data_IF_892910475555
#
_entry.id   IF_892910475555
#
_cell.length_a   1.000
_cell.length_b   1.000
_cell.length_c   1.000
_cell.angle_alpha   90.00
_cell.angle_beta   90.00
_cell.angle_gamma   90.00
#
_symmetry.space_group_name_H-M   'P 1'
#
loop_
_entity.id
_entity.type
_entity.pdbx_description
1 polymer ?
#
# COMPACT_ATOMS: atom_id res chain seq x y z
N UNK A 1 -11.21 18.88 -3.85
CA UNK A 1 -11.73 18.59 -2.01
C UNK A 1 -10.91 17.40 -2.26
N UNK A 2 -10.12 17.33 -1.06
CA UNK A 2 -9.12 15.69 -1.39
C UNK A 2 -10.24 14.97 -0.76
N UNK A 3 -10.08 13.43 -1.27
CA UNK A 3 -11.16 12.77 -0.65
C UNK A 3 -10.03 11.85 0.39
N UNK A 4 -10.87 11.29 1.26
CA UNK A 4 -10.15 10.53 2.62
C UNK A 4 -9.26 9.75 1.72
N UNK A 5 -9.46 9.39 0.49
CA UNK A 5 -8.32 8.25 -0.09
C UNK A 5 -7.23 8.96 -0.41
N UNK A 6 -7.09 10.11 -0.81
CA UNK A 6 -6.02 10.61 -1.46
C UNK A 6 -5.06 11.22 -0.37
N UNK A 7 -5.00 11.16 1.01
CA UNK A 7 -5.00 11.49 2.41
C UNK A 7 -3.85 9.98 2.99
N UNK A 8 -4.88 9.00 2.54
CA UNK A 8 -4.22 7.87 2.77
C UNK A 8 -3.03 7.19 1.89
N UNK A 9 -3.32 7.72 0.51
CA UNK A 9 -2.15 7.33 -0.67
C UNK A 9 -1.16 8.25 -0.48
N UNK A 10 -0.98 9.25 0.03
CA UNK A 10 -0.04 10.20 -0.16
C UNK A 10 0.47 10.08 2.16
N UNK A 11 0.05 9.15 2.41
CA UNK A 11 0.40 9.14 3.85
C UNK A 11 1.54 7.80 3.92
N UNK A 12 0.44 6.82 2.70
CA UNK A 12 1.48 5.70 2.84
C UNK A 12 2.59 5.35 1.55
N UNK A 13 2.21 6.28 0.60
CA UNK A 13 3.56 6.82 -0.17
C UNK A 13 4.38 7.33 0.36
N UNK A 14 4.05 8.70 1.31
CA UNK A 14 5.63 9.19 1.84
C UNK A 14 6.31 8.75 2.85
N UNK A 15 5.48 7.90 3.54
CA UNK A 15 6.43 6.80 4.87
C UNK A 15 6.90 5.46 4.48
N UNK A 16 6.66 4.82 3.53
CA UNK A 16 7.05 3.67 2.97
C UNK A 16 7.34 3.73 1.51
N UNK A 17 7.38 4.58 0.63
CA UNK A 17 7.83 4.97 -0.83
C UNK A 17 6.87 3.89 -1.42
N UNK A 18 6.28 3.51 -1.27
CA UNK A 18 5.10 2.61 -1.84
C UNK A 18 4.02 2.85 -2.60
N UNK A 19 3.56 2.53 -3.37
CA UNK A 19 2.28 2.78 -4.14
C UNK A 19 0.94 2.24 -3.49
N UNK A 20 -0.25 2.39 -2.34
CA UNK A 20 -0.76 1.58 -1.95
C UNK A 20 -2.16 1.64 -2.69
N UNK A 21 -2.49 -0.19 -2.76
CA UNK A 21 -3.83 -0.65 -3.22
C UNK A 21 -5.34 0.11 -2.75
N UNK A 22 -5.88 0.96 -3.88
CA UNK A 22 -7.13 1.47 -3.22
C UNK A 22 -7.88 1.29 -4.10
N UNK A 23 -8.88 0.20 -4.34
CA UNK A 23 -9.60 -0.14 -3.36
C UNK A 23 -9.13 -1.06 -2.84
N UNK A 24 -9.17 -1.61 -1.43
CA UNK A 24 -8.67 -2.97 -0.66
C UNK A 24 -8.83 -4.30 -1.25
N UNK A 25 -9.97 -4.86 -2.34
CA UNK A 25 -10.43 -5.66 -3.48
C UNK A 25 -9.46 -5.68 -4.26
N UNK A 26 -8.84 -4.49 -4.84
CA UNK A 26 -7.84 -4.88 -6.35
C UNK A 26 -6.89 -5.69 -6.01
N UNK A 27 -7.47 -6.83 -6.56
CA UNK A 27 -5.80 -7.54 -7.16
C UNK A 27 -4.63 -6.58 -8.32
N UNK A 28 -3.64 -6.46 -7.75
CA UNK A 28 -2.68 -6.12 -8.64
C UNK A 28 -2.11 -7.04 -8.95
N UNK A 29 -0.70 -7.01 -10.17
CA UNK A 29 0.43 -8.31 -10.16
C UNK A 29 1.13 -8.08 -10.88
N UNK A 30 2.57 -8.28 -9.87
CA UNK A 30 3.87 -8.25 -10.84
C UNK A 30 3.69 -8.21 -12.62
N UNK A 31 4.38 -7.13 -12.66
CA UNK A 31 3.93 -6.61 -14.23
C UNK A 31 2.95 -6.20 -14.88
N UNK A 32 1.86 -5.69 -13.82
CA UNK A 32 0.58 -4.80 -14.62
C UNK A 32 1.36 -3.58 -15.02
N UNK A 33 0.25 -3.04 -15.68
CA UNK A 33 1.05 -1.64 -16.49
C UNK A 33 -0.49 -0.59 -16.45
N UNK A 34 0.06 0.38 -15.65
CA UNK A 34 -0.98 1.57 -15.85
C UNK A 34 -0.02 2.79 -15.92
N UNK A 35 -1.00 3.72 -15.26
CA UNK A 35 -0.71 5.67 -15.09
C UNK A 35 -0.99 5.43 -13.25
N UNK A 36 -0.21 6.37 -12.94
CA UNK A 36 -0.20 6.85 -11.69
C UNK A 36 -0.88 8.19 -12.24
N UNK A 37 -2.17 8.73 -11.31
CA UNK A 37 -2.41 9.80 -11.51
C UNK A 37 -2.28 10.85 -10.23
N UNK A 38 -2.20 12.46 -10.51
CA UNK A 38 -1.52 13.19 -9.20
C UNK A 38 -2.08 12.77 -7.72
N UNK A 39 -2.52 12.05 -7.90
CA UNK A 39 -3.39 11.58 -6.25
C UNK A 39 -2.36 9.83 -5.80
N UNK A 40 -1.80 9.72 -6.16
CA UNK A 40 -0.65 8.46 -6.38
C UNK A 40 -1.61 7.30 -6.37
N UNK A 41 -2.68 7.22 -6.91
CA UNK A 41 -3.41 5.91 -7.42
C UNK A 41 -3.01 5.26 -8.64
N UNK A 42 -2.64 4.19 -8.50
CA UNK A 42 -2.56 3.52 -9.78
C UNK A 42 -3.60 3.06 -10.42
N UNK A 43 -3.77 3.13 -11.46
CA UNK A 43 -4.70 2.68 -12.67
C UNK A 43 -4.62 1.62 -13.80
N UNK A 44 -4.56 0.21 -13.13
CA UNK A 44 -4.22 -0.20 -14.35
C UNK A 44 -5.09 -0.29 -15.94
N UNK A 45 -4.09 -0.49 -16.91
CA UNK A 45 -4.72 -0.05 -17.93
C UNK A 45 -4.22 -1.55 -19.16
N UNK A 46 -2.77 -2.42 -18.30
CA UNK A 46 -2.84 -3.48 -19.39
C UNK A 46 -1.65 -4.32 -18.52
N UNK A 47 -1.16 -5.16 -18.71
CA UNK A 47 0.29 -6.40 -18.01
C UNK A 47 1.31 -6.25 -19.47
N UNK A 48 2.61 -5.89 -18.29
CA UNK A 48 3.64 -6.87 -19.72
C UNK A 48 3.42 -8.04 -20.27
N UNK A 49 2.61 -8.87 -19.99
CA UNK A 49 2.58 -10.43 -20.39
C UNK A 49 1.54 -9.88 -22.03
N UNK A 50 0.59 -8.82 -21.49
CA UNK A 50 -0.39 -7.71 -23.19
C UNK A 50 0.55 -7.59 -24.07
N UNK A 51 1.66 -7.15 -23.71
CA UNK A 51 2.63 -6.93 -24.67
C UNK A 51 3.79 -7.67 -24.99
N UNK A 52 3.71 -8.39 -24.71
CA UNK A 52 4.55 -9.85 -25.12
C UNK A 52 6.09 -9.70 -24.17
N UNK A 53 6.12 -9.19 -23.02
CA UNK A 53 7.32 -9.25 -22.59
C UNK A 53 7.39 -10.39 -21.32
N UNK A 54 8.22 -10.74 -21.00
CA UNK A 54 8.30 -11.93 -20.05
C UNK A 54 9.48 -11.72 -19.47
N UNK A 55 8.83 -11.41 -17.72
CA UNK A 55 9.90 -11.87 -16.85
C UNK A 55 10.21 -13.19 -16.03
N UNK A 56 11.04 -12.82 -14.99
CA UNK A 56 11.59 -13.92 -14.22
C UNK A 56 11.17 -13.05 -12.96
N UNK A 57 10.59 -13.77 -11.80
CA UNK A 57 10.45 -12.98 -10.78
C UNK A 57 11.06 -13.68 -9.50
N UNK A 58 11.44 -12.81 -8.17
CA UNK A 58 12.44 -13.06 -6.97
C UNK A 58 11.35 -12.84 -5.79
N UNK A 59 11.10 -14.12 -5.39
CA UNK A 59 10.05 -13.78 -4.46
C UNK A 59 11.28 -14.03 -2.96
N UNK A 60 11.01 -13.22 -2.12
CA UNK A 60 11.71 -13.10 -0.79
C UNK A 60 10.55 -13.45 0.16
N UNK A 61 10.94 -14.94 0.45
CA UNK A 61 11.15 -15.80 1.57
C UNK A 61 10.76 -15.43 3.49
N UNK A 62 11.52 -13.74 3.46
CA UNK A 62 11.06 -13.46 4.85
C UNK A 62 9.79 -12.25 4.49
N UNK A 63 8.92 -13.04 6.09
CA UNK A 63 7.84 -12.21 6.35
C UNK A 63 7.98 -11.05 7.04
N UNK A 64 7.48 -10.12 6.80
CA UNK A 64 7.55 -8.88 8.35
C UNK A 64 6.51 -8.19 7.93
N UNK A 65 6.39 -7.35 9.10
CA UNK A 65 5.05 -6.82 9.42
C UNK A 65 5.20 -5.34 9.14
N UNK A 66 4.46 -4.75 8.38
CA UNK A 66 4.13 -3.09 8.21
C UNK A 66 3.15 -2.34 9.36
N UNK A 67 3.66 -1.59 9.98
CA UNK A 67 2.83 -0.72 11.11
C UNK A 67 3.24 0.35 10.72
N UNK A 68 2.34 1.16 10.81
CA UNK A 68 2.59 3.03 10.62
C UNK A 68 1.03 3.43 11.61
N UNK A 69 1.34 4.45 12.74
CA UNK A 69 -0.06 5.50 12.89
C UNK A 69 0.58 6.67 12.71
N UNK A 70 -0.57 7.65 12.27
CA UNK A 70 -0.14 8.88 11.89
C UNK A 70 0.43 10.01 13.34
N UNK A 71 1.19 10.59 12.98
CA UNK A 71 2.16 11.56 14.45
C UNK A 71 1.24 12.23 14.40
N UNK A 72 0.86 12.23 16.24
CA UNK A 72 -0.02 13.42 16.74
C UNK A 72 -1.63 13.33 16.93
N UNK A 73 -2.11 12.76 16.00
CA UNK A 73 -3.42 12.11 15.57
C UNK A 73 -4.04 10.57 16.23
N UNK A 74 -3.48 9.18 16.76
CA UNK A 74 -4.30 8.66 17.61
C UNK A 74 -3.97 7.86 18.89
N UNK A 75 -4.97 8.21 19.38
CA UNK A 75 -4.70 7.37 20.90
C UNK A 75 -5.49 6.03 20.74
N UNK A 76 -4.45 4.75 20.98
CA UNK A 76 -5.50 3.29 21.05
C UNK A 76 -5.25 3.15 22.37
N UNK A 77 -6.48 2.69 22.59
CA UNK A 77 -6.48 2.32 24.16
C UNK A 77 -7.25 0.61 24.43
N UNK A 78 -6.36 -0.32 24.99
CA UNK A 78 -6.92 -1.68 25.23
C UNK A 78 -7.92 -2.02 26.04
N UNK A 79 -8.85 -2.65 25.93
CA UNK A 79 -9.73 -3.04 26.87
C UNK A 79 -9.32 -4.80 27.25
N UNK A 80 -7.93 -4.50 28.16
CA UNK A 80 -7.77 -6.07 28.96
C UNK A 80 -8.43 -6.00 29.93
N UNK A 81 -9.40 -7.26 30.18
CA UNK A 81 -9.76 -7.33 31.81
C UNK A 81 -11.06 -5.73 32.13
N UNK A 82 -11.20 -4.85 31.56
CA UNK A 82 -12.31 -3.66 32.27
C UNK A 82 -11.48 -2.49 32.82
N UNK A 83 -9.97 -2.70 32.42
CA UNK A 83 -9.01 -1.42 32.51
C UNK A 83 -8.48 -0.83 30.58
N UNK A 84 -8.76 0.44 31.12
CA UNK A 84 -8.21 0.72 29.49
C UNK A 84 -6.42 1.11 29.93
N UNK A 85 -5.86 0.72 29.16
CA UNK A 85 -4.52 1.20 28.70
C UNK A 85 -4.44 2.02 28.16
N UNK A 86 -3.86 2.87 27.81
CA UNK A 86 -3.62 4.11 26.76
C UNK A 86 -2.11 4.17 26.87
N UNK A 87 -2.22 3.88 25.63
CA UNK A 87 -0.66 4.22 24.98
C UNK A 87 -0.42 4.16 22.77
N UNK A 88 -0.03 4.75 22.70
CA UNK A 88 0.22 4.15 21.26
C UNK A 88 0.67 3.22 20.75
N UNK A 89 0.33 2.08 21.21
CA UNK A 89 0.34 0.72 21.50
C UNK A 89 -0.20 0.04 19.87
N UNK A 90 0.88 -0.22 19.07
CA UNK A 90 0.59 -0.96 17.43
C UNK A 90 -0.45 -2.06 18.22
N UNK A 91 -1.84 -2.85 17.49
CA UNK A 91 -3.08 -3.89 17.76
C UNK A 91 -2.36 -5.21 18.02
N UNK A 92 -2.34 -5.88 18.79
CA UNK A 92 -2.02 -7.15 18.69
C UNK A 92 -3.27 -7.94 18.57
N UNK A 93 -3.08 -8.94 17.66
CA UNK A 93 -3.88 -10.42 17.65
C UNK A 93 -4.52 -10.68 18.98
N UNK A 94 -4.12 -10.59 20.08
CA UNK A 94 -5.09 -10.86 21.30
C UNK A 94 -6.07 -10.01 21.67
N UNK A 95 -6.40 -9.03 21.06
CA UNK A 95 -6.78 -7.58 21.89
C UNK A 95 -8.18 -7.94 21.28
N UNK A 96 -9.35 -8.01 22.13
CA UNK A 96 -10.62 -7.95 22.16
C UNK A 96 -10.82 -6.79 22.87
N UNK A 97 -11.19 -6.29 21.58
CA UNK A 97 -11.95 -5.04 21.84
C UNK A 97 -10.78 -3.83 21.70
N UNK A 98 -11.08 -3.21 21.01
CA UNK A 98 -9.85 -1.39 21.16
C UNK A 98 -10.36 -0.22 20.97
N UNK A 99 -10.54 0.56 21.77
CA UNK A 99 -10.97 1.91 21.43
C UNK A 99 -10.00 2.81 20.35
N UNK A 100 -10.29 3.21 19.41
CA UNK A 100 -8.86 3.99 18.67
C UNK A 100 -9.57 5.41 18.62
N UNK A 101 -9.36 6.37 19.41
CA UNK A 101 -9.36 7.75 19.37
C UNK A 101 -8.81 8.57 18.88
N UNK A 102 -9.50 9.65 17.34
CA UNK A 102 -8.41 9.93 16.27
C UNK A 102 -8.86 11.61 17.22
N UNK A 103 -7.25 12.04 17.27
CA UNK A 103 -7.46 13.55 17.28
C UNK A 103 -7.26 14.34 16.86
N UNK A 104 -7.10 14.07 15.35
CA UNK A 104 -7.42 14.70 14.12
C UNK A 104 -8.33 14.19 13.18
N UNK A 105 -8.75 14.65 12.05
CA UNK A 105 -9.18 14.51 10.74
C UNK A 105 -8.22 13.80 9.92
N UNK A 106 -8.41 13.13 9.25
CA UNK A 106 -7.15 12.11 8.17
C UNK A 106 -6.14 11.14 9.26
N UNK A 107 -6.21 11.56 10.09
CA UNK A 107 -5.54 10.46 10.85
C UNK A 107 -5.50 8.66 10.64
N UNK A 108 -4.99 7.82 10.41
CA UNK A 108 -4.54 6.56 10.03
C UNK A 108 -3.78 5.73 10.63
N UNK A 109 -4.38 4.20 11.19
CA UNK A 109 -3.93 3.44 11.76
C UNK A 109 -3.43 2.59 10.63
N UNK A 110 -2.47 2.15 10.29
CA UNK A 110 -1.80 0.91 9.04
C UNK A 110 -1.33 -0.45 10.06
N UNK A 111 -2.26 -1.22 9.54
CA UNK A 111 -1.33 -2.59 10.04
C UNK A 111 -1.43 -3.52 9.13
N UNK A 112 -0.58 -4.00 8.45
CA UNK A 112 -0.30 -5.39 7.36
C UNK A 112 0.55 -6.48 8.23
N UNK A 113 -0.20 -7.61 8.06
CA UNK A 113 1.13 -8.72 8.92
C UNK A 113 1.28 -9.75 7.56
N UNK A 114 2.60 -10.68 8.52
CA UNK A 114 2.50 -11.11 7.60
C UNK A 114 3.54 -10.66 5.75
N UNK A 115 3.54 -9.29 5.56
CA UNK A 115 3.84 -8.83 4.41
C UNK A 115 5.18 -9.66 3.79
N UNK A 116 4.73 -9.99 2.66
CA UNK A 116 6.39 -10.37 1.61
C UNK A 116 6.50 -9.55 0.53
N UNK A 117 7.60 -9.46 -0.16
CA UNK A 117 7.72 -8.98 -1.28
C UNK A 117 8.47 -9.84 -2.65
N UNK A 118 7.41 -9.19 -3.63
CA UNK A 118 7.85 -10.00 -4.70
C UNK A 118 8.78 -8.95 -6.08
N UNK A 119 9.69 -9.35 -6.08
CA UNK A 119 9.78 -7.99 -7.29
C UNK A 119 10.62 -9.28 -8.63
N UNK A 120 10.72 -8.32 -10.09
CA UNK A 120 11.05 -8.67 -10.85
C UNK A 120 12.65 -8.99 -10.80
N UNK A 121 12.73 -9.96 -11.25
CA UNK A 121 14.45 -10.11 -11.04
C UNK A 121 16.05 -9.41 -12.24
N UNK A 122 15.12 -8.81 -13.15
CA UNK A 122 15.77 -8.24 -14.47
C UNK A 122 15.49 -7.47 -15.00
N UNK A 123 15.74 -6.07 -13.78
CA UNK A 123 15.19 -5.32 -14.41
C UNK A 123 15.67 -4.33 -15.82
N UNK A 124 17.02 -4.32 -15.58
CA UNK A 124 17.79 -3.82 -17.00
C UNK A 124 17.40 -4.50 -18.44
N UNK A 125 17.22 -6.11 -18.53
CA UNK A 125 16.36 -6.49 -19.72
C UNK A 125 14.57 -5.99 -19.44
N UNK A 126 13.96 -6.01 -18.40
CA UNK A 126 12.55 -5.67 -18.29
C UNK A 126 12.48 -3.83 -19.11
N UNK A 127 13.91 -2.83 -18.84
CA UNK A 127 14.31 -1.74 -19.44
C UNK A 127 14.43 -1.71 -20.91
N UNK A 128 15.05 -2.73 -21.31
CA UNK A 128 15.62 -2.90 -22.84
C UNK A 128 14.16 -3.43 -23.49
N UNK A 129 13.17 -4.00 -23.12
CA UNK A 129 12.38 -4.65 -24.01
C UNK A 129 11.19 -3.60 -24.05
N UNK A 130 11.08 -3.04 -22.86
CA UNK A 130 10.38 -1.69 -22.94
C UNK A 130 10.74 -0.61 -24.01
N UNK A 131 12.00 -0.05 -23.89
CA UNK A 131 12.27 0.36 -24.90
C UNK A 131 12.05 0.26 -26.56
N UNK A 132 12.96 -1.33 -26.23
CA UNK A 132 12.40 -1.53 -28.26
C UNK A 132 10.78 -1.88 -28.18
N UNK A 133 10.12 -1.49 -27.62
CA UNK A 133 8.32 -1.30 -27.85
C UNK A 133 8.11 0.12 -28.09
N UNK A 134 8.77 1.03 -27.23
CA UNK A 134 8.52 2.95 -27.33
C UNK A 134 9.43 2.91 -28.24
N UNK A 135 10.62 2.78 -29.41
CA UNK A 135 10.79 2.47 -30.72
C UNK A 135 9.38 2.37 -31.36
N UNK A 136 8.70 1.63 -31.21
CA UNK A 136 7.72 0.83 -32.23
C UNK A 136 6.00 1.94 -31.54
N UNK A 137 5.99 2.57 -31.09
CA UNK A 137 5.08 3.54 -30.56
C UNK A 137 3.65 2.63 -30.38
N UNK A 138 4.71 1.27 -29.27
CA UNK A 138 3.58 0.40 -28.56
C UNK A 138 3.88 0.81 -27.34
N UNK A 139 4.46 1.44 -26.79
CA UNK A 139 4.77 2.38 -25.20
C UNK A 139 4.21 3.23 -25.48
N UNK A 140 3.65 3.98 -24.32
CA UNK A 140 3.23 5.15 -23.46
C UNK A 140 3.94 6.10 -22.61
N UNK A 141 4.64 6.83 -22.50
CA UNK A 141 5.72 7.56 -22.12
C UNK A 141 4.91 7.72 -20.53
N UNK A 142 3.91 8.10 -19.84
CA UNK A 142 2.50 7.85 -18.90
C UNK A 142 3.07 6.59 -18.36
N UNK A 143 3.07 5.66 -18.71
CA UNK A 143 2.76 4.46 -18.80
C UNK A 143 4.20 3.82 -17.48
N UNK A 144 3.97 3.22 -16.21
CA UNK A 144 4.55 2.61 -15.34
C UNK A 144 4.45 0.96 -15.48
N UNK A 145 4.82 0.76 -14.81
CA UNK A 145 5.05 -1.14 -14.11
C UNK A 145 5.42 -1.62 -13.14
N UNK A 146 4.69 -2.05 -12.43
CA UNK A 146 4.69 -2.92 -10.99
C UNK A 146 6.01 -3.77 -11.14
N UNK A 147 6.92 -3.25 -10.71
CA UNK A 147 8.32 -4.05 -10.76
C UNK A 147 8.07 -4.85 -9.38
N UNK A 148 7.55 -4.40 -8.42
CA UNK A 148 8.18 -5.08 -7.05
C UNK A 148 6.40 -4.70 -6.47
N UNK A 149 5.84 -5.71 -5.68
CA UNK A 149 4.40 -6.17 -5.13
C UNK A 149 4.68 -6.22 -3.61
N UNK A 150 4.10 -5.81 -2.96
CA UNK A 150 4.44 -5.79 -1.27
C UNK A 150 2.71 -6.20 -1.16
N UNK A 151 2.47 -7.65 -0.40
CA UNK A 151 1.18 -8.45 -0.48
C UNK A 151 1.30 -9.07 1.24
N UNK A 152 0.59 -8.80 1.94
CA UNK A 152 0.13 -8.99 3.20
C UNK A 152 -0.35 -9.82 3.54
N UNK A 153 -0.52 -11.44 4.53
CA UNK A 153 -1.79 -11.59 4.80
C UNK A 153 -2.85 -11.24 5.26
N UNK A 154 -2.87 -10.67 5.91
CA UNK A 154 -4.18 -9.33 6.94
C UNK A 154 -3.62 -8.06 7.01
N UNK A 155 -4.83 -6.82 6.87
CA UNK A 155 -4.23 -5.65 6.82
C UNK A 155 -5.26 -4.76 7.89
N UNK A 156 -5.41 -4.39 8.52
CA UNK A 156 -6.36 -3.41 9.15
C UNK A 156 -6.05 -1.88 8.82
N UNK A 157 -6.96 -1.06 7.96
CA UNK A 157 -6.66 0.21 7.58
C UNK A 157 -8.07 0.89 8.44
N UNK A 158 -7.58 2.23 9.22
CA UNK A 158 -8.65 2.97 10.08
C UNK A 158 -7.94 4.62 9.42
N UNK A 159 -9.13 5.00 8.99
CA UNK A 159 -9.03 6.11 8.47
C UNK A 159 -9.85 6.88 9.79
N UNK A 160 -9.56 7.90 10.02
CA UNK A 160 -10.67 9.34 10.12
C UNK A 160 -10.97 10.24 9.66
N UNK A 161 -12.67 10.22 9.27
CA UNK A 161 -12.67 11.03 8.20
C UNK A 161 -13.64 12.64 9.54
N UNK A 162 -12.90 12.82 10.59
CA UNK A 162 -13.79 13.64 11.64
C UNK A 162 -12.46 14.04 13.05
N UNK A 163 -12.23 14.80 13.41
CA UNK A 163 -12.25 15.70 14.75
C UNK A 163 -12.87 14.42 15.88
N UNK A 164 -11.77 13.90 16.85
CA UNK A 164 -12.38 13.32 17.89
C UNK A 164 -13.20 11.70 17.35
N UNK A 165 -13.25 11.41 16.35
CA UNK A 165 -13.63 9.78 15.61
C UNK A 165 -13.55 8.81 16.75
N UNK A 166 -13.96 7.92 17.35
CA UNK A 166 -13.84 7.12 18.29
C UNK A 166 -14.89 5.65 17.54
#
# INVERSE_FOLDING_TARGET
MADIVDYYLDEMHNKFKYYAAWLPGISLRLGDVGIINDQNQFLPKTSLKNKGITFEVLEDAKKDDLKYVSTGGVSISMKAAGELMAGTKVLKPADIGFLAEFGRENAVVFQADGVVSTRIEDIDKLTTDMAAKAEKNEWKKEWVVITELIAADSSTILISNSNNAR
#
